data_IF_764297902647
#
_entry.id   IF_764297902647
#
_cell.length_a   1.000
_cell.length_b   1.000
_cell.length_c   1.000
_cell.angle_alpha   90.00
_cell.angle_beta   90.00
_cell.angle_gamma   90.00
#
_symmetry.space_group_name_H-M   'P 1'
#
loop_
_entity.id
_entity.type
_entity.pdbx_description
1 polymer ?
#
# COMPACT_ATOMS: atom_id res chain seq x y z
N UNK A 1 -5.07 16.09 23.06
CA UNK A 1 -6.49 15.40 22.80
C UNK A 1 -7.76 16.74 22.55
N UNK A 2 -7.87 17.37 21.09
CA UNK A 2 -8.91 18.35 21.63
C UNK A 2 -10.17 16.94 20.66
N UNK A 3 -11.28 17.63 21.85
CA UNK A 3 -12.65 17.06 21.30
C UNK A 3 -13.54 17.66 20.48
N UNK A 4 -12.72 17.58 18.86
CA UNK A 4 -13.54 18.16 17.31
C UNK A 4 -13.29 17.18 16.97
N UNK A 5 -12.84 15.97 16.62
CA UNK A 5 -12.49 15.30 15.39
C UNK A 5 -13.14 13.72 15.64
N UNK A 6 -14.39 13.44 16.21
CA UNK A 6 -15.38 12.84 16.40
C UNK A 6 -16.84 13.28 16.39
N UNK A 7 -16.75 13.08 14.75
CA UNK A 7 -18.34 13.70 13.93
C UNK A 7 -18.16 14.00 12.65
N UNK A 8 -16.96 13.28 11.74
CA UNK A 8 -16.94 13.88 10.36
C UNK A 8 -16.58 12.52 9.97
N UNK A 9 -17.01 11.23 8.82
CA UNK A 9 -16.82 10.46 8.49
C UNK A 9 -16.49 11.34 7.39
N UNK A 10 -15.54 12.21 7.23
CA UNK A 10 -14.94 13.25 5.81
C UNK A 10 -14.32 11.77 5.15
N UNK A 11 -15.49 12.00 3.66
CA UNK A 11 -15.30 11.33 2.52
C UNK A 11 -14.17 12.03 1.93
N UNK A 12 -12.80 11.44 2.53
CA UNK A 12 -11.72 11.59 2.12
C UNK A 12 -11.40 11.74 0.37
N UNK A 13 -11.61 12.96 0.44
CA UNK A 13 -11.15 12.94 -1.42
C UNK A 13 -9.16 12.69 -1.66
N UNK A 14 -8.86 12.53 -2.12
CA UNK A 14 -7.58 11.99 -2.85
C UNK A 14 -6.29 13.37 -2.23
N UNK A 15 -7.26 14.41 -2.55
CA UNK A 15 -6.75 16.08 -1.88
C UNK A 15 -6.41 15.63 -0.28
N UNK A 16 -6.90 14.80 0.35
CA UNK A 16 -6.44 14.73 2.10
C UNK A 16 -5.46 13.87 2.57
N UNK A 17 -4.65 13.35 1.41
CA UNK A 17 -3.62 12.28 1.48
C UNK A 17 -2.46 12.59 2.41
N UNK A 18 -3.23 12.16 4.16
CA UNK A 18 -1.70 12.90 4.71
C UNK A 18 -0.67 11.79 5.35
N UNK A 19 -1.21 10.56 4.72
CA UNK A 19 -0.42 9.13 5.50
C UNK A 19 -0.66 9.53 6.83
N UNK A 20 -1.67 9.39 7.41
CA UNK A 20 -1.73 8.89 9.10
C UNK A 20 -2.42 7.31 9.59
N UNK A 21 -2.17 7.36 10.59
CA UNK A 21 -2.86 5.74 10.76
C UNK A 21 -3.79 5.84 10.97
N UNK A 22 -5.18 6.65 10.65
CA UNK A 22 -6.55 6.40 10.61
C UNK A 22 -7.05 5.38 9.22
N UNK A 23 -7.92 4.84 9.62
CA UNK A 23 -7.60 3.62 8.39
C UNK A 23 -8.34 4.12 6.53
N UNK A 24 -9.45 5.30 7.33
CA UNK A 24 -9.73 6.44 5.59
C UNK A 24 -8.18 6.59 5.47
N UNK A 25 -7.70 7.77 6.08
CA UNK A 25 -6.26 8.60 5.45
C UNK A 25 -5.47 7.87 4.60
N UNK A 26 -5.19 6.71 5.70
CA UNK A 26 -4.64 5.07 5.06
C UNK A 26 -4.82 4.99 3.62
N UNK A 27 -6.33 4.55 3.59
CA UNK A 27 -6.66 4.05 2.70
C UNK A 27 -6.37 5.13 1.07
N UNK A 28 -6.67 6.45 1.51
CA UNK A 28 -7.04 7.52 0.42
C UNK A 28 -5.40 8.33 0.13
N UNK A 29 -4.69 7.93 1.06
CA UNK A 29 -3.18 8.06 0.64
C UNK A 29 -2.57 6.89 -0.24
N UNK A 30 -3.11 5.86 0.06
CA UNK A 30 -2.32 4.73 -0.90
C UNK A 30 -3.18 4.91 -2.18
N UNK A 31 -4.77 5.18 -2.51
CA UNK A 31 -5.23 5.63 -3.58
C UNK A 31 -4.38 6.52 -3.98
N UNK A 32 -4.49 7.48 -3.87
CA UNK A 32 -3.42 8.94 -4.42
C UNK A 32 -2.00 8.39 -5.00
N UNK A 33 -1.64 7.58 -3.92
CA UNK A 33 -0.16 7.14 -4.71
C UNK A 33 -0.39 6.27 -5.73
N UNK A 34 -1.08 5.60 -6.16
CA UNK A 34 -1.23 4.45 -7.19
C UNK A 34 -1.72 5.52 -8.14
N UNK A 35 -2.57 6.29 -7.82
CA UNK A 35 -3.14 7.02 -9.45
C UNK A 35 -2.14 8.04 -9.58
N UNK A 36 -1.64 8.57 -8.83
CA UNK A 36 -0.92 9.93 -8.74
C UNK A 36 0.82 9.64 -9.49
N UNK A 37 1.41 8.40 -9.64
CA UNK A 37 2.67 7.94 -10.13
C UNK A 37 2.20 6.70 -10.97
N UNK A 38 3.41 7.02 -11.87
CA UNK A 38 3.69 5.46 -13.19
C UNK A 38 4.56 4.80 -12.44
N UNK A 39 4.26 3.27 -12.33
CA UNK A 39 5.47 2.27 -11.87
C UNK A 39 4.89 2.33 -10.40
N UNK A 40 5.68 0.96 -9.72
CA UNK A 40 5.88 0.40 -8.55
C UNK A 40 6.47 1.26 -7.61
N UNK A 41 7.74 1.57 -8.09
CA UNK A 41 9.02 2.52 -6.84
C UNK A 41 8.41 3.78 -6.42
N UNK A 42 8.11 4.30 -8.30
CA UNK A 42 7.43 5.67 -7.57
C UNK A 42 6.16 5.59 -6.89
N UNK A 43 5.19 4.74 -7.04
CA UNK A 43 4.05 4.45 -5.63
C UNK A 43 4.33 4.51 -4.36
N UNK A 44 5.76 3.21 -4.40
CA UNK A 44 5.91 3.57 -3.24
C UNK A 44 6.36 4.32 -2.04
N UNK A 45 7.54 4.66 -3.06
CA UNK A 45 8.40 6.31 -2.55
C UNK A 45 6.82 7.55 -2.45
N UNK A 46 5.84 7.52 -3.13
CA UNK A 46 5.27 8.62 -3.16
C UNK A 46 4.17 8.03 -1.42
N UNK A 47 3.87 6.81 -1.54
CA UNK A 47 3.20 6.81 -0.05
C UNK A 47 4.21 6.96 1.07
N UNK A 48 5.34 6.53 1.21
CA UNK A 48 6.36 6.93 2.15
C UNK A 48 6.31 8.45 2.10
N UNK A 49 6.24 9.66 0.85
CA UNK A 49 6.40 10.54 1.12
C UNK A 49 5.42 11.57 2.13
N UNK A 50 4.00 10.65 2.14
CA UNK A 50 3.28 11.47 3.27
C UNK A 50 3.41 11.31 4.34
N UNK A 51 4.33 10.71 4.84
CA UNK A 51 4.83 10.62 6.12
C UNK A 51 3.71 9.74 7.07
N UNK A 52 4.11 10.27 8.45
CA UNK A 52 3.17 9.87 9.71
C UNK A 52 2.99 8.32 9.98
N UNK A 53 2.11 7.55 9.35
CA UNK A 53 2.62 6.06 9.18
C UNK A 53 2.61 5.73 7.77
N UNK A 54 3.82 5.90 7.74
CA UNK A 54 4.57 5.45 6.51
C UNK A 54 4.37 3.71 5.88
N UNK A 55 4.92 3.04 7.10
CA UNK A 55 4.86 1.81 7.04
C UNK A 55 3.27 1.28 6.19
N UNK A 56 2.38 1.59 7.48
CA UNK A 56 1.02 1.09 6.65
C UNK A 56 0.89 1.63 5.33
N UNK A 57 0.77 3.08 5.06
CA UNK A 57 0.71 3.21 3.88
C UNK A 57 0.90 2.98 2.87
N UNK A 58 2.33 2.59 2.60
CA UNK A 58 3.42 2.23 1.89
C UNK A 58 2.94 0.92 1.54
N UNK A 59 2.66 -0.20 2.65
CA UNK A 59 2.22 -1.72 2.62
C UNK A 59 0.68 -1.67 1.85
N UNK A 60 -0.10 -0.27 1.97
CA UNK A 60 -1.42 -0.81 1.54
C UNK A 60 -1.30 -0.25 -0.19
N UNK A 61 -0.90 0.77 -0.23
CA UNK A 61 -0.16 1.34 -1.83
C UNK A 61 0.80 0.41 -2.48
N UNK A 62 1.62 -0.28 -1.82
CA UNK A 62 2.79 -1.80 -2.33
C UNK A 62 1.51 -2.80 -2.67
N UNK A 63 0.75 -2.71 -1.87
CA UNK A 63 -0.15 -4.37 -2.45
C UNK A 63 -0.81 -3.88 -3.36
N UNK A 64 -1.44 -2.55 -3.30
CA UNK A 64 -2.69 -2.32 -4.76
C UNK A 64 -1.69 -2.25 -6.05
N UNK A 65 -0.74 -1.45 -6.14
CA UNK A 65 0.89 -1.64 -6.89
C UNK A 65 1.32 -2.52 -7.27
N UNK A 66 1.35 -3.63 -6.67
CA UNK A 66 1.42 -5.02 -7.10
C UNK A 66 0.48 -5.59 -7.79
N UNK A 67 -0.54 -5.83 -7.71
CA UNK A 67 -1.59 -5.58 -8.51
C UNK A 67 -1.71 -5.37 -9.66
N UNK A 68 -1.47 -3.86 -9.91
CA UNK A 68 -1.30 -3.10 -11.03
C UNK A 68 -0.44 -3.24 -12.21
N UNK A 69 1.09 -3.47 -11.50
CA UNK A 69 2.21 -3.64 -12.15
C UNK A 69 2.71 -5.05 -12.31
N UNK A 70 2.39 -5.90 -11.46
CA UNK A 70 2.64 -7.29 -11.31
C UNK A 70 4.27 -7.50 -10.36
N UNK A 71 4.49 -8.30 -9.89
CA UNK A 71 5.67 -9.00 -9.32
C UNK A 71 6.77 -8.54 -10.43
N UNK A 72 6.77 -8.46 -11.18
CA UNK A 72 8.00 -7.96 -11.65
C UNK A 72 8.27 -6.25 -12.13
N UNK A 73 7.19 -5.69 -11.58
CA UNK A 73 7.34 -4.34 -11.66
C UNK A 73 7.58 -4.10 -10.52
N UNK A 74 8.12 -4.58 -9.31
CA UNK A 74 8.74 -4.55 -8.49
C UNK A 74 10.40 -4.39 -8.11
N UNK A 75 11.02 -3.64 -8.30
CA UNK A 75 12.62 -3.07 -8.30
C UNK A 75 12.84 -4.77 -7.60
N UNK A 76 14.07 -5.27 -8.57
CA UNK A 76 14.67 -6.57 -8.34
C UNK A 76 15.92 -6.71 -7.03
N UNK A 77 16.14 -5.59 -7.02
CA UNK A 77 16.89 -5.20 -5.17
C UNK A 77 16.18 -5.24 -4.50
N UNK A 78 14.45 -4.62 -4.23
CA UNK A 78 14.23 -4.33 -3.70
C UNK A 78 13.50 -6.18 -2.90
N UNK A 79 13.04 -7.04 -4.25
CA UNK A 79 12.84 -8.16 -3.98
C UNK A 79 13.57 -9.41 -3.40
N UNK A 80 14.97 -8.95 -4.01
CA UNK A 80 15.95 -9.53 -3.37
C UNK A 80 16.03 -8.86 -2.09
N UNK A 81 16.20 -7.94 -1.59
CA UNK A 81 16.25 -7.35 -0.28
C UNK A 81 15.57 -7.40 0.96
N UNK A 82 14.17 -8.52 0.37
CA UNK A 82 12.56 -8.58 1.45
C UNK A 82 13.27 -9.85 1.89
N UNK A 83 13.58 -9.57 3.53
CA UNK A 83 13.26 -10.48 4.86
C UNK A 83 12.30 -11.18 5.09
N UNK A 84 12.22 -12.51 5.34
CA UNK A 84 10.92 -13.25 5.62
C UNK A 84 10.32 -13.66 4.36
N UNK A 85 11.52 -13.42 2.99
CA UNK A 85 10.96 -13.89 2.03
C UNK A 85 10.59 -15.60 1.86
N UNK A 86 11.08 -16.31 2.77
CA UNK A 86 10.66 -18.17 3.15
C UNK A 86 9.39 -18.06 3.69
N UNK A 87 9.17 -16.77 4.25
CA UNK A 87 7.89 -17.45 4.90
C UNK A 87 6.35 -16.78 4.13
N UNK A 88 6.81 -15.31 3.18
CA UNK A 88 5.93 -15.19 2.68
C UNK A 88 5.63 -16.30 0.95
N UNK A 89 6.64 -16.51 0.43
CA UNK A 89 6.75 -17.73 -0.68
C UNK A 89 5.33 -19.02 -0.64
N UNK A 90 5.97 -19.63 0.45
CA UNK A 90 4.72 -20.96 0.80
C UNK A 90 3.70 -20.41 0.54
N UNK A 91 3.26 -19.41 1.49
CA UNK A 91 1.40 -19.02 1.29
C UNK A 91 1.12 -18.02 0.38
N UNK A 92 1.85 -17.29 -0.71
CA UNK A 92 1.61 -17.35 -1.56
C UNK A 92 1.32 -18.27 -2.68
N UNK A 93 2.13 -19.09 -2.85
CA UNK A 93 1.89 -20.90 -3.79
C UNK A 93 0.61 -21.62 -2.99
N UNK A 94 0.33 -21.93 -1.49
CA UNK A 94 -0.75 -22.08 -1.25
C UNK A 94 -1.85 -21.29 -1.87
N UNK A 95 -2.02 -20.23 -1.35
CA UNK A 95 -3.12 -19.04 -2.44
C UNK A 95 -3.75 -19.50 -3.73
N UNK A 96 -2.07 -19.29 -4.58
CA UNK A 96 -2.41 -19.52 -5.69
C UNK A 96 -3.26 -21.18 -6.46
N UNK A 97 -2.95 -21.96 -5.61
CA UNK A 97 -3.26 -23.58 -6.08
C UNK A 97 -4.54 -23.19 -5.67
N UNK A 98 -5.15 -22.37 -4.31
CA UNK A 98 -6.73 -22.86 -3.72
C UNK A 98 -7.31 -22.07 -5.11
N UNK A 99 -6.53 -20.99 -5.56
CA UNK A 99 -7.84 -20.21 -6.70
C UNK A 99 -7.43 -20.83 -7.87
N UNK A 100 -6.85 -21.61 -8.42
CA UNK A 100 -6.12 -22.41 -9.62
C UNK A 100 -7.46 -23.62 -9.87
N UNK A 101 -7.33 -24.32 -8.16
CA UNK A 101 -8.61 -25.60 -8.19
C UNK A 101 -10.03 -25.14 -8.46
N UNK A 102 -10.43 -23.82 -7.92
CA UNK A 102 -12.11 -23.48 -8.55
C UNK A 102 -11.95 -23.06 -10.01
#
# INVERSE_FOLDING_TARGET
>A
MDAADAGALHAGNADDARGTGFVIDTLWSAIHAVESTDGYEACVRRAIGFGHDTDTTACVAGGIAGMRYGVQGIPGRWREGLRGREMVEPLRERLLARYTER
#
